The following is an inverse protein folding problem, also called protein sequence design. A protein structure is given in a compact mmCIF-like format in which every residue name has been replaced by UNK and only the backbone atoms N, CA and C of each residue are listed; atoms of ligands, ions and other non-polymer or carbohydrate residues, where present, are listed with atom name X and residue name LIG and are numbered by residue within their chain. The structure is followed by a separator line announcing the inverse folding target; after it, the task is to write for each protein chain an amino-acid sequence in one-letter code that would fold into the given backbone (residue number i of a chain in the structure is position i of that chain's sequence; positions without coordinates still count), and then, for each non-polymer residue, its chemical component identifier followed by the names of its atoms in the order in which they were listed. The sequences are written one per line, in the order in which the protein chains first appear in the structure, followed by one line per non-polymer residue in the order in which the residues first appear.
data_IF_849750902701
#
_entry.id   IF_849750902701
#
_cell.length_a   1.000
_cell.length_b   1.000
_cell.length_c   1.000
_cell.angle_alpha   90.00
_cell.angle_beta   90.00
_cell.angle_gamma   90.00
#
_symmetry.space_group_name_H-M   'P 1'
#
loop_
_entity.id
_entity.type
_entity.pdbx_description
1 polymer ?
#
# COMPACT_ATOMS: atom_id res chain seq x y z
N UNK A 1 10.04 -21.84 44.36
CA UNK A 1 10.37 -20.01 44.58
C UNK A 1 9.97 -19.55 43.49
N UNK A 2 8.82 -19.20 43.52
CA UNK A 2 7.79 -18.48 42.95
C UNK A 2 7.94 -16.36 43.04
N UNK A 3 8.73 -16.07 41.59
CA UNK A 3 9.05 -14.24 41.97
C UNK A 3 9.64 -14.28 41.25
N UNK A 4 9.84 -13.20 40.05
CA UNK A 4 9.55 -12.23 39.43
C UNK A 4 9.55 -11.64 38.28
N UNK A 5 8.31 -11.31 37.41
CA UNK A 5 8.14 -10.31 36.60
C UNK A 5 7.08 -10.13 36.11
N UNK A 6 5.63 -9.66 36.01
CA UNK A 6 4.17 -8.97 36.43
C UNK A 6 5.19 -7.41 35.84
N UNK A 7 5.01 -7.12 34.39
CA UNK A 7 4.96 -5.79 34.29
C UNK A 7 3.49 -5.47 33.84
N UNK A 8 2.67 -4.85 35.20
CA UNK A 8 1.94 -3.95 34.75
C UNK A 8 2.01 -2.58 33.63
N UNK A 9 1.60 -2.51 32.76
CA UNK A 9 1.77 -1.19 32.34
C UNK A 9 0.35 -0.12 32.38
N UNK A 10 -0.07 0.18 33.39
CA UNK A 10 -1.35 0.78 33.75
C UNK A 10 -2.42 1.29 32.13
N UNK A 11 -3.74 1.36 32.38
CA UNK A 11 -4.70 2.01 31.53
C UNK A 11 -4.07 3.31 31.17
N UNK A 12 -4.34 3.44 29.65
CA UNK A 12 -3.98 5.24 29.53
C UNK A 12 -5.73 5.74 29.54
N UNK A 13 -5.84 6.83 30.77
CA UNK A 13 -6.92 7.34 30.99
C UNK A 13 -7.15 8.72 29.57
N UNK A 14 -7.88 8.42 28.51
CA UNK A 14 -7.88 9.35 27.47
C UNK A 14 -9.15 10.17 28.05
N UNK A 15 -9.06 11.89 28.59
CA UNK A 15 -9.80 12.37 28.88
C UNK A 15 -10.47 12.82 27.84
N UNK A 16 -12.28 12.22 27.74
CA UNK A 16 -12.99 13.31 27.60
C UNK A 16 -12.86 14.37 27.33
N UNK A 17 -12.84 15.28 26.34
CA UNK A 17 -13.35 16.98 26.60
C UNK A 17 -14.79 17.12 25.90
N UNK A 18 -15.86 16.60 26.68
CA UNK A 18 -16.70 17.24 25.93
C UNK A 18 -17.03 18.70 26.43
N UNK A 19 -16.98 20.08 25.88
CA UNK A 19 -17.80 21.21 26.41
C UNK A 19 -18.48 21.24 25.04
N UNK A 20 -19.60 21.85 25.43
CA UNK A 20 -20.79 22.06 24.65
C UNK A 20 -21.15 23.69 24.32
N UNK A 21 -21.01 24.27 23.09
CA UNK A 21 -21.08 25.44 22.58
C UNK A 21 -21.28 25.33 21.38
N UNK A 22 -22.22 26.21 20.51
CA UNK A 22 -22.45 26.72 19.37
C UNK A 22 -22.25 26.43 17.95
N UNK A 23 -23.05 25.38 17.58
CA UNK A 23 -23.32 25.35 16.10
C UNK A 23 -23.20 26.90 15.32
N UNK A 24 -21.89 26.97 15.10
CA UNK A 24 -21.32 28.37 14.09
C UNK A 24 -19.72 27.88 13.88
N UNK A 25 -19.38 26.53 13.74
CA UNK A 25 -18.06 26.22 13.32
C UNK A 25 -17.41 25.93 12.34
N UNK A 26 -17.92 25.19 11.52
CA UNK A 26 -17.95 23.89 10.45
C UNK A 26 -17.24 24.66 9.14
N UNK A 27 -17.58 25.91 8.94
CA UNK A 27 -17.12 26.85 7.68
C UNK A 27 -15.32 27.20 7.72
N UNK A 28 -15.19 27.79 9.12
CA UNK A 28 -13.83 28.25 9.67
C UNK A 28 -12.76 27.02 9.45
N UNK A 29 -12.75 25.80 9.92
CA UNK A 29 -12.19 24.66 9.79
C UNK A 29 -11.78 24.26 8.65
N UNK A 30 -12.72 24.20 7.63
CA UNK A 30 -12.56 23.77 6.36
C UNK A 30 -11.41 24.57 5.73
N UNK A 31 -11.91 26.08 5.63
CA UNK A 31 -11.00 27.16 5.18
C UNK A 31 -9.56 27.07 5.62
N UNK A 32 -9.61 27.02 6.74
CA UNK A 32 -7.87 26.32 7.40
C UNK A 32 -7.23 25.59 7.27
N UNK A 33 -8.18 24.04 6.61
CA UNK A 33 -7.74 23.08 6.11
C UNK A 33 -6.81 23.31 4.60
N UNK A 34 -7.51 24.21 4.23
CA UNK A 34 -7.58 24.19 2.70
C UNK A 34 -6.07 25.62 2.77
N UNK A 35 -6.31 26.48 3.20
CA UNK A 35 -4.97 27.21 3.43
C UNK A 35 -3.61 26.75 4.29
N UNK A 36 -3.96 25.41 4.97
CA UNK A 36 -2.79 24.74 5.22
C UNK A 36 -2.04 23.90 4.12
N UNK A 37 -3.10 22.33 3.57
CA UNK A 37 -2.75 22.54 2.19
C UNK A 37 -1.62 23.10 0.94
N UNK A 38 -2.59 24.71 1.08
CA UNK A 38 -1.94 25.41 -0.06
C UNK A 38 -0.02 25.77 0.59
N UNK A 39 -0.69 26.21 1.86
CA UNK A 39 0.70 26.53 2.51
C UNK A 39 2.03 25.44 2.86
N UNK A 40 1.68 24.32 2.80
CA UNK A 40 2.50 22.75 2.45
C UNK A 40 2.73 22.56 0.85
N UNK A 41 1.76 22.95 0.31
CA UNK A 41 2.10 22.57 -1.35
C UNK A 41 1.73 21.22 -1.45
N UNK A 42 0.38 20.66 -1.02
CA UNK A 42 0.28 19.24 -0.82
C UNK A 42 -0.79 19.05 -2.41
N UNK A 43 -0.51 19.45 -3.31
CA UNK A 43 -1.20 19.10 -4.74
C UNK A 43 -1.12 17.84 -5.23
N UNK A 44 -2.07 17.63 -5.91
CA UNK A 44 -2.10 15.92 -6.10
C UNK A 44 -1.38 15.87 -7.43
N UNK A 45 -0.60 15.19 -8.33
CA UNK A 45 -0.50 15.42 -9.25
C UNK A 45 -0.83 13.99 -10.57
N UNK A 46 -2.18 13.30 -9.78
CA UNK A 46 -2.66 12.31 -10.54
C UNK A 46 -3.51 12.72 -11.41
N UNK A 47 -3.65 12.24 -12.35
CA UNK A 47 -4.60 12.70 -13.72
C UNK A 47 -5.93 12.37 -13.79
N UNK A 48 -6.48 11.16 -12.95
CA UNK A 48 -7.70 11.10 -12.57
C UNK A 48 -8.24 11.87 -11.12
N UNK A 49 -7.44 12.65 -10.61
CA UNK A 49 -8.43 13.59 -9.65
C UNK A 49 -8.01 15.30 -10.15
N UNK A 50 -7.50 15.30 -11.68
CA UNK A 50 -7.64 16.59 -12.30
C UNK A 50 -8.63 16.79 -12.89
N UNK A 51 -8.87 15.40 -13.86
CA UNK A 51 -10.18 15.15 -14.63
C UNK A 51 -11.58 15.46 -13.93
N UNK A 52 -11.61 14.84 -12.78
CA UNK A 52 -12.51 15.07 -11.85
C UNK A 52 -13.03 15.96 -11.42
N UNK A 53 -11.55 17.26 -10.90
CA UNK A 53 -11.65 18.71 -10.41
C UNK A 53 -12.29 19.59 -11.65
N UNK A 54 -12.04 19.41 -12.85
CA UNK A 54 -12.39 19.95 -14.08
C UNK A 54 -13.93 19.60 -14.06
N UNK A 55 -13.99 18.31 -13.87
CA UNK A 55 -15.93 17.81 -13.97
C UNK A 55 -16.56 19.02 -12.98
N UNK A 56 -16.26 18.79 -11.65
CA UNK A 56 -16.87 19.40 -10.72
C UNK A 56 -16.70 20.82 -10.78
N UNK A 57 -15.79 21.75 -11.69
CA UNK A 57 -15.77 22.70 -11.35
C UNK A 57 -16.36 23.60 -12.97
N UNK A 58 -16.83 22.51 -13.84
CA UNK A 58 -17.50 22.39 -15.13
C UNK A 58 -19.07 23.62 -14.76
N UNK A 59 -19.47 24.33 -15.52
CA UNK A 59 -20.40 25.10 -15.63
C UNK A 59 -21.78 24.18 -15.01
N UNK A 60 -21.88 23.48 -16.05
CA UNK A 60 -23.08 22.51 -15.34
C UNK A 60 -23.28 22.14 -14.33
N UNK A 61 -22.47 22.21 -13.36
CA UNK A 61 -22.48 21.66 -12.13
C UNK A 61 -22.48 22.86 -11.11
N UNK A 62 -21.77 24.13 -11.76
CA UNK A 62 -22.41 25.51 -10.75
C UNK A 62 -23.38 25.84 -10.93
N UNK A 63 -24.50 25.58 -12.04
CA UNK A 63 -25.84 26.24 -12.89
C UNK A 63 -26.85 25.54 -11.93
N UNK A 64 -26.36 23.89 -11.80
CA UNK A 64 -27.40 23.21 -10.82
C UNK A 64 -27.40 23.51 -9.44
N UNK A 65 -26.34 24.28 -8.69
CA UNK A 65 -26.77 24.68 -7.57
C UNK A 65 -26.79 25.99 -6.89
N UNK A 66 -26.78 26.66 -8.36
CA UNK A 66 -26.97 28.09 -8.21
C UNK A 66 -28.56 28.50 -8.95
N UNK A 67 -29.28 27.92 -9.05
CA UNK A 67 -30.50 28.04 -9.62
C UNK A 67 -31.63 28.20 -8.71
N UNK A 68 -31.16 27.96 -6.98
CA UNK A 68 -31.92 28.16 -6.17
C UNK A 68 -31.47 28.98 -5.34
N UNK A 69 -31.15 30.79 -5.92
CA UNK A 69 -30.46 31.54 -4.71
C UNK A 69 -31.73 32.96 -5.99
N UNK A 70 -32.64 33.77 -4.86
CA UNK A 70 -33.27 35.09 -5.30
C UNK A 70 -31.97 36.50 -5.23
N UNK A 71 -31.39 37.00 -6.25
CA UNK A 71 -30.51 38.07 -5.94
C UNK A 71 -31.96 38.90 -6.66
N UNK A 72 -32.00 40.01 -5.58
CA UNK A 72 -32.81 41.25 -5.50
C UNK A 72 -31.88 42.50 -6.53
N UNK A 73 -33.33 42.89 -7.44
CA UNK A 73 -33.11 43.84 -7.73
C UNK A 73 -33.69 44.65 -9.39
N UNK A 74 -35.06 44.89 -9.50
CA UNK A 74 -35.82 45.55 -10.69
C UNK A 74 -37.54 45.32 -11.13
N UNK A 75 -38.25 46.18 -10.45
CA UNK A 75 -39.79 46.73 -11.03
C UNK A 75 -39.75 45.75 -12.05
N UNK A 76 -41.39 45.62 -12.21
CA UNK A 76 -43.01 46.01 -11.25
C UNK A 76 -44.12 45.55 -12.07
N UNK A 77 -44.90 45.04 -11.60
CA UNK A 77 -46.14 44.90 -12.03
C UNK A 77 -46.80 43.54 -12.75
N UNK A 78 -46.94 42.85 -11.80
CA UNK A 78 -48.60 42.57 -12.17
C UNK A 78 -48.71 40.79 -12.94
N UNK A 79 -48.30 39.81 -12.39
CA UNK A 79 -50.62 38.85 -12.13
C UNK A 79 -49.86 37.23 -11.71
N UNK A 80 -50.74 37.81 -10.51
CA UNK A 80 -50.68 36.47 -9.39
C UNK A 80 -51.91 35.74 -9.89
N UNK A 81 -51.77 34.68 -10.20
CA UNK A 81 -52.98 33.26 -10.59
C UNK A 81 -52.16 32.37 -9.50
N UNK A 82 -52.31 32.88 -8.37
CA UNK A 82 -53.07 30.86 -7.68
C UNK A 82 -52.17 29.62 -7.32
N UNK A 83 -50.65 30.05 -7.33
CA UNK A 83 -49.74 29.40 -6.77
C UNK A 83 -49.70 29.03 -5.16
N UNK A 84 -50.45 29.70 -4.65
CA UNK A 84 -50.37 29.81 -3.37
C UNK A 84 -51.60 29.14 -2.46
N UNK A 85 -51.59 27.60 -2.85
CA UNK A 85 -52.52 26.59 -2.64
C UNK A 85 -51.87 25.10 -3.78
N UNK A 86 -50.70 25.21 -3.80
CA UNK A 86 -49.76 24.21 -3.77
C UNK A 86 -49.01 23.67 -2.46
N UNK A 87 -48.94 24.48 -1.66
CA UNK A 87 -47.86 23.86 -0.73
C UNK A 87 -48.28 22.95 0.24
N UNK A 88 -49.09 22.01 0.01
CA UNK A 88 -49.48 20.54 0.89
C UNK A 88 -48.95 19.36 -0.16
N UNK A 89 -48.95 19.46 -1.65
CA UNK A 89 -48.73 17.94 -1.98
C UNK A 89 -47.70 17.93 -3.05
N UNK A 90 -45.91 18.96 -3.35
CA UNK A 90 -45.48 18.66 -3.94
C UNK A 90 -43.75 18.50 -3.03
N UNK A 91 -43.56 18.06 -2.33
CA UNK A 91 -42.23 17.73 -1.93
C UNK A 91 -41.98 17.06 -3.35
N UNK A 92 -41.79 17.49 -4.11
CA UNK A 92 -41.17 17.29 -5.94
C UNK A 92 -40.10 15.96 -5.69
N UNK A 93 -40.67 14.81 -6.23
CA UNK A 93 -39.33 13.80 -5.62
C UNK A 93 -37.79 14.32 -5.94
N UNK A 94 -37.09 13.98 -4.84
CA UNK A 94 -36.06 14.53 -4.57
C UNK A 94 -34.72 13.46 -5.49
N UNK A 95 -34.55 14.52 -6.30
CA UNK A 95 -33.43 13.29 -7.11
C UNK A 95 -34.18 11.55 -8.05
N UNK A 96 -35.17 12.07 -8.16
CA UNK A 96 -35.67 11.57 -8.95
C UNK A 96 -36.51 10.00 -8.30
N UNK A 97 -36.68 9.78 -6.65
CA UNK A 97 -37.13 9.64 -6.03
C UNK A 97 -38.46 9.91 -5.09
N UNK A 98 -39.64 8.92 -4.77
CA UNK A 98 -40.79 9.49 -5.12
C UNK A 98 -40.41 10.36 -3.77
N UNK A 99 -39.76 10.20 -2.63
CA UNK A 99 -39.75 10.14 -1.21
C UNK A 99 -38.51 10.42 -0.68
N UNK A 100 -38.21 11.45 0.37
CA UNK A 100 -36.78 11.63 0.73
C UNK A 100 -36.45 9.90 1.36
N UNK A 101 -37.31 9.06 2.20
CA UNK A 101 -37.32 7.66 2.54
C UNK A 101 -36.59 6.63 1.82
N UNK A 102 -36.78 6.41 0.39
CA UNK A 102 -36.78 6.06 -0.49
C UNK A 102 -35.50 6.42 -1.29
N UNK A 103 -35.45 7.81 -1.04
CA UNK A 103 -33.51 8.07 -1.01
C UNK A 103 -32.71 7.22 -0.55
N UNK A 104 -33.18 7.67 1.30
CA UNK A 104 -32.28 6.85 1.90
C UNK A 104 -32.56 5.50 1.92
N UNK A 105 -33.03 4.72 1.46
CA UNK A 105 -33.42 3.54 1.33
C UNK A 105 -32.35 2.94 0.56
N UNK A 106 -32.65 3.67 -0.66
CA UNK A 106 -31.76 2.87 -1.91
C UNK A 106 -30.29 3.72 -1.20
N UNK A 107 -30.02 4.34 -1.22
CA UNK A 107 -28.14 4.69 -0.44
C UNK A 107 -28.01 3.44 0.32
N UNK A 108 -28.60 3.47 1.58
CA UNK A 108 -28.30 1.93 2.72
C UNK A 108 -28.27 1.01 1.61
N UNK A 109 -28.88 0.75 0.52
CA UNK A 109 -29.00 -0.46 -0.05
C UNK A 109 -27.86 -0.92 -0.18
N UNK A 110 -27.14 0.39 -1.74
CA UNK A 110 -26.28 0.75 -2.39
C UNK A 110 -24.90 0.54 -1.83
N UNK A 111 -25.03 1.18 -0.23
CA UNK A 111 -23.45 0.94 0.58
C UNK A 111 -23.38 -0.18 1.19
N UNK A 112 -24.34 -1.19 1.39
CA UNK A 112 -24.35 -2.71 1.57
C UNK A 112 -24.20 -3.23 1.16
N UNK A 113 -24.55 -3.17 -0.60
CA UNK A 113 -24.02 -3.70 -1.33
C UNK A 113 -22.44 -3.57 -2.10
N UNK A 114 -22.38 -2.28 -1.92
CA UNK A 114 -20.43 -1.89 -2.32
C UNK A 114 -20.12 -2.70 -1.03
N UNK A 115 -20.12 -2.15 0.39
CA UNK A 115 -19.52 -3.30 1.62
C UNK A 115 -19.42 -4.58 1.66
N UNK A 116 -20.42 -5.43 1.03
CA UNK A 116 -20.46 -6.67 0.58
C UNK A 116 -19.33 -6.89 -0.86
N UNK A 117 -19.06 -6.45 -1.65
CA UNK A 117 -17.94 -6.39 -2.51
C UNK A 117 -16.19 -6.19 -1.91
N UNK A 118 -16.26 -5.04 -1.38
CA UNK A 118 -15.56 -4.75 -0.71
C UNK A 118 -14.58 -6.32 0.25
N UNK A 119 -15.56 -6.48 1.12
CA UNK A 119 -15.33 -8.03 1.84
C UNK A 119 -14.92 -9.15 1.24
N UNK A 120 -15.86 -9.24 -0.07
CA UNK A 120 -15.47 -10.19 -1.00
C UNK A 120 -13.85 -10.27 -1.74
N UNK A 121 -13.59 -8.84 -2.07
CA UNK A 121 -12.36 -8.67 -2.51
C UNK A 121 -11.09 -8.28 -1.81
N UNK A 122 -11.23 -8.39 -0.16
CA UNK A 122 -10.80 -8.32 1.04
C UNK A 122 -10.15 -9.60 1.07
N UNK A 123 -11.00 -10.41 1.39
CA UNK A 123 -11.16 -11.91 1.56
C UNK A 123 -10.23 -12.21 0.27
N UNK A 124 -10.33 -12.17 -0.83
CA UNK A 124 -9.55 -12.48 -2.56
C UNK A 124 -8.14 -12.19 -1.73
N UNK A 125 -7.98 -10.83 -1.58
CA UNK A 125 -6.31 -10.12 -1.83
C UNK A 125 -5.64 -11.04 -0.37
N UNK A 126 -6.38 -11.34 0.92
CA UNK A 126 -5.87 -12.52 1.83
C UNK A 126 -5.69 -13.71 1.21
N UNK A 127 -6.33 -14.11 0.71
CA UNK A 127 -5.61 -15.58 0.18
C UNK A 127 -4.90 -15.36 -1.03
N UNK A 128 -4.87 -14.42 -1.42
CA UNK A 128 -3.64 -14.56 -3.15
C UNK A 128 -2.28 -13.97 -2.33
N UNK A 129 -2.24 -13.24 -1.29
CA UNK A 129 -1.49 -13.02 -0.19
C UNK A 129 -0.48 -14.48 0.18
N UNK A 130 -1.53 -15.26 1.01
CA UNK A 130 -0.84 -16.39 1.37
C UNK A 130 -0.24 -17.26 0.58
N UNK A 131 -1.17 -17.01 -0.77
CA UNK A 131 -1.03 -18.05 -1.83
C UNK A 131 0.83 -17.88 -2.74
N UNK A 132 0.66 -15.77 -2.40
CA UNK A 132 2.30 -15.96 -3.61
C UNK A 132 3.20 -16.11 -2.02
N UNK A 133 2.46 -15.99 -0.83
CA UNK A 133 4.21 -16.26 -0.04
C UNK A 133 4.78 -17.54 -0.09
N UNK A 134 3.45 -18.57 0.12
CA UNK A 134 3.87 -19.74 0.20
C UNK A 134 4.93 -20.25 -1.37
N UNK A 135 4.31 -19.94 -2.63
CA UNK A 135 4.92 -20.03 -3.59
C UNK A 135 5.97 -19.34 -3.74
N UNK A 136 7.03 -18.00 -2.98
CA UNK A 136 8.38 -17.36 -3.44
C UNK A 136 9.31 -18.65 -1.98
N UNK A 137 8.09 -19.45 -0.97
CA UNK A 137 9.05 -19.98 -0.19
C UNK A 137 9.48 -21.56 -0.96
N UNK A 138 8.59 -22.13 -1.28
CA UNK A 138 8.96 -22.78 -2.25
C UNK A 138 9.57 -23.13 -3.40
N UNK A 139 9.37 -21.73 -4.54
CA UNK A 139 10.97 -21.33 -5.21
C UNK A 139 12.19 -21.21 -4.63
N UNK A 140 12.39 -20.47 -3.33
CA UNK A 140 13.68 -20.41 -2.74
C UNK A 140 14.70 -21.96 -2.33
N UNK A 141 13.00 -22.34 -1.60
CA UNK A 141 13.80 -23.69 -1.75
C UNK A 141 13.94 -24.74 -2.53
N UNK A 142 13.54 -24.69 -3.64
CA UNK A 142 13.93 -24.89 -5.16
C UNK A 142 15.45 -25.55 -5.79
N UNK A 143 15.32 -23.67 -5.26
CA UNK A 143 16.65 -22.97 -6.01
C UNK A 143 17.59 -23.21 -5.04
N UNK A 144 17.22 -23.35 -3.36
CA UNK A 144 18.41 -23.75 -2.48
C UNK A 144 19.04 -25.48 -2.99
N UNK A 145 18.02 -26.44 -3.19
CA UNK A 145 18.29 -27.58 -3.48
C UNK A 145 18.53 -27.73 -4.78
N UNK A 146 18.33 -27.35 -5.32
CA UNK A 146 19.76 -27.44 -7.18
C UNK A 146 21.05 -26.36 -6.64
N UNK A 147 21.27 -25.45 -5.93
CA UNK A 147 22.62 -25.40 -5.37
C UNK A 147 23.38 -26.35 -4.58
N UNK A 148 22.64 -27.29 -3.77
CA UNK A 148 22.96 -28.00 -2.97
C UNK A 148 23.46 -29.38 -3.79
N UNK A 149 22.52 -29.42 -4.70
CA UNK A 149 22.62 -30.60 -5.98
C UNK A 149 23.68 -30.62 -6.21
N UNK A 150 23.91 -29.28 -7.05
CA UNK A 150 25.25 -28.62 -8.05
C UNK A 150 26.40 -28.88 -6.91
N UNK A 151 26.49 -28.23 -5.85
CA UNK A 151 27.86 -28.83 -5.43
C UNK A 151 27.69 -29.70 -4.83
N UNK A 152 27.14 -31.17 -4.95
CA UNK A 152 27.26 -32.45 -4.40
C UNK A 152 27.65 -33.15 -5.79
N UNK A 153 27.18 -33.22 -6.66
CA UNK A 153 27.74 -33.38 -8.25
C UNK A 153 29.56 -33.06 -7.88
N UNK A 154 30.30 -31.67 -7.97
CA UNK A 154 30.85 -31.24 -7.95
C UNK A 154 32.28 -32.05 -6.76
N UNK A 155 31.45 -32.30 -6.10
CA UNK A 155 32.07 -33.37 -4.90
C UNK A 155 32.12 -34.68 -5.12
N UNK A 156 31.51 -34.92 -5.89
CA UNK A 156 31.48 -36.61 -6.46
C UNK A 156 32.62 -36.11 -7.57
N UNK A 157 32.60 -35.68 -8.55
CA UNK A 157 33.63 -35.89 -9.71
C UNK A 157 35.09 -35.89 -8.59
N UNK A 158 35.10 -34.56 -7.89
CA UNK A 158 36.39 -34.21 -7.01
C UNK A 158 37.12 -36.06 -6.33
N UNK A 159 35.98 -36.44 -5.67
CA UNK A 159 36.18 -37.74 -5.18
C UNK A 159 36.36 -38.60 -6.06
N UNK A 160 35.74 -38.82 -7.73
CA UNK A 160 36.62 -40.07 -8.36
C UNK A 160 37.64 -39.85 -8.90
N UNK A 161 38.00 -38.58 -9.21
CA UNK A 161 39.22 -38.11 -9.68
C UNK A 161 40.18 -38.46 -8.46
N UNK A 162 40.24 -38.29 -7.59
CA UNK A 162 41.19 -38.77 -6.11
C UNK A 162 41.12 -39.90 -6.32
N UNK A 163 40.13 -41.13 -6.16
CA UNK A 163 40.30 -42.77 -6.06
C UNK A 163 41.14 -43.09 -7.47
N UNK A 164 40.74 -42.62 -8.51
CA UNK A 164 41.73 -42.33 -9.43
C UNK A 164 43.36 -41.96 -9.12
N UNK A 165 43.48 -41.73 -8.23
CA UNK A 165 44.83 -40.77 -7.89
C UNK A 165 45.34 -41.96 -6.26
N UNK A 166 44.05 -42.33 -5.72
CA UNK A 166 44.42 -43.20 -4.73
C UNK A 166 45.40 -44.25 -5.32
N UNK A 167 45.79 -45.01 -6.22
CA UNK A 167 46.41 -46.03 -6.53
C UNK A 167 47.82 -45.04 -6.82
N UNK A 168 48.17 -44.00 -7.17
CA UNK A 168 49.35 -43.23 -7.10
C UNK A 168 50.48 -43.35 -5.45
N UNK A 169 51.14 -43.97 -5.20
CA UNK A 169 51.81 -44.13 -3.90
C UNK A 169 51.78 -42.78 -3.80
N UNK A 170 51.16 -42.02 -2.10
CA UNK A 170 51.60 -40.73 -1.52
C UNK A 170 52.77 -40.12 -1.41
N UNK A 171 54.19 -40.82 -1.54
CA UNK A 171 54.99 -40.04 -2.24
C UNK A 171 55.49 -39.40 -3.35
N UNK A 172 54.42 -39.22 -4.80
CA UNK A 172 54.06 -39.14 -5.77
C UNK A 172 53.12 -37.93 -6.08
N UNK A 173 52.50 -37.90 -5.25
CA UNK A 173 51.21 -36.51 -4.84
C UNK A 173 51.87 -35.73 -4.25
N UNK A 174 52.92 -35.35 -3.36
CA UNK A 174 53.47 -34.38 -3.05
C UNK A 174 54.70 -33.78 -4.31
N UNK A 175 54.71 -35.01 -5.52
CA UNK A 175 56.12 -34.13 -6.11
C UNK A 175 55.43 -33.08 -7.59
N UNK A 176 53.70 -33.54 -7.22
CA UNK A 176 53.18 -32.26 -8.24
C UNK A 176 52.87 -31.26 -7.83
N UNK A 177 54.03 -30.73 -7.22
CA UNK A 177 53.71 -29.06 -7.18
C UNK A 177 52.68 -28.84 -6.28
N UNK A 178 52.88 -29.02 -5.06
CA UNK A 178 52.25 -27.24 -4.36
C UNK A 178 51.61 -26.31 -4.50
N UNK A 179 50.23 -26.13 -4.30
CA UNK A 179 49.34 -24.48 -4.79
C UNK A 179 50.72 -23.75 -5.47
N UNK A 180 51.10 -23.72 -4.08
CA UNK A 180 52.08 -22.50 -4.31
C UNK A 180 52.98 -22.12 -5.59
N UNK A 181 53.41 -23.32 -6.82
CA UNK A 181 53.94 -22.96 -7.84
C UNK A 181 52.69 -21.85 -8.56
N UNK A 182 51.52 -22.24 -8.99
CA UNK A 182 50.69 -21.08 -9.44
C UNK A 182 51.30 -19.93 -9.03
N UNK A 183 51.32 -19.17 -7.86
CA UNK A 183 51.83 -17.91 -7.34
C UNK A 183 53.29 -17.97 -7.33
N UNK A 184 53.98 -18.62 -8.44
CA UNK A 184 55.32 -18.47 -8.62
C UNK A 184 56.41 -19.14 -7.30
N UNK A 185 55.69 -19.11 -6.20
CA UNK A 185 56.41 -19.93 -4.79
C UNK A 185 57.18 -20.84 -4.95
N UNK A 186 58.34 -20.97 -4.86
CA UNK A 186 59.50 -22.16 -4.75
C UNK A 186 60.02 -22.02 -3.28
N UNK A 187 61.01 -23.86 -3.01
CA UNK A 187 61.01 -23.87 -1.64
C UNK A 187 62.53 -22.50 -1.41
N UNK A 188 63.05 -22.30 -2.28
CA UNK A 188 64.02 -21.25 -2.60
C UNK A 188 63.93 -19.49 -2.36
N UNK A 189 62.66 -19.31 -2.83
CA UNK A 189 61.89 -18.07 -3.19
C UNK A 189 61.53 -17.68 -1.49
N UNK A 190 60.96 -18.75 -0.97
CA UNK A 190 60.34 -18.53 0.13
C UNK A 190 61.31 -18.51 1.72
N UNK A 191 62.76 -19.49 1.44
CA UNK A 191 64.11 -19.28 2.28
C UNK A 191 64.73 -18.06 1.73
N UNK A 192 64.40 -17.56 0.83
CA UNK A 192 65.16 -15.72 0.77
C UNK A 192 64.09 -14.77 0.30
N UNK A 193 62.90 -14.83 1.21
CA UNK A 193 62.25 -13.51 1.02
C UNK A 193 62.04 -12.53 0.12
N UNK A 194 62.40 -13.13 -1.12
CA UNK A 194 62.30 -12.56 -2.16
C UNK A 194 61.05 -12.73 -3.57
N UNK A 195 59.99 -12.12 -3.43
CA UNK A 195 59.31 -12.63 -4.33
C UNK A 195 59.07 -11.78 -5.49
N UNK A 196 59.56 -12.43 -6.98
CA UNK A 196 59.39 -11.63 -7.91
C UNK A 196 57.93 -11.54 -8.55
N UNK A 197 57.41 -10.70 -8.60
CA UNK A 197 56.52 -10.17 -9.31
C UNK A 197 56.45 -10.31 -10.86
N UNK A 198 56.17 -11.17 -12.15
CA UNK A 198 56.06 -10.64 -13.25
C UNK A 198 54.39 -9.53 -13.21
#
# INVERSE_FOLDING_TARGET
MLSVYQQSAAPMDFKELGDGSSSEGDTEDLDSVKALTEKLKLQTRRPSYLEWQERVQSRAWKERNSADGPESGGQQVVSVPAILRRSELVVGSICGFDTMDDALEHLRKELREMQVQDNRLARQLIRLRVEIHRLKVEQVCHRHKEMLDDATYELEECGEESDLLCDIPMKAAFALSTPLKHLGLTKMNINSRRFSLC
#
